data_IF_407583939832
#
_entry.id   IF_407583939832
#
_cell.length_a   1.000
_cell.length_b   1.000
_cell.length_c   1.000
_cell.angle_alpha   90.00
_cell.angle_beta   90.00
_cell.angle_gamma   90.00
#
_symmetry.space_group_name_H-M   'P 1'
#
loop_
_entity.id
_entity.type
_entity.pdbx_description
1 polymer ?
#
# COMPACT_ATOMS: atom_id res chain seq x y z
N UNK A 1 16.99 12.41 -11.59
CA UNK A 1 16.77 12.74 -9.83
C UNK A 1 15.71 11.67 -9.83
N UNK A 2 15.73 10.61 -8.99
CA UNK A 2 15.21 9.59 -8.45
C UNK A 2 14.06 9.69 -8.01
N UNK A 3 13.04 8.76 -7.88
CA UNK A 3 11.66 9.68 -7.00
C UNK A 3 11.62 10.09 -5.45
N UNK A 4 12.49 9.16 -5.42
CA UNK A 4 12.78 9.08 -3.70
C UNK A 4 13.64 10.23 -3.47
N UNK A 5 14.37 10.78 -4.14
CA UNK A 5 15.08 12.38 -3.89
C UNK A 5 13.73 12.98 -4.15
N UNK A 6 13.14 13.15 -5.28
CA UNK A 6 11.92 14.34 -5.00
C UNK A 6 10.81 14.23 -3.77
N UNK A 7 10.96 13.10 -3.54
CA UNK A 7 9.90 13.22 -2.47
C UNK A 7 10.60 13.57 -1.16
N UNK A 8 11.73 13.24 -0.43
CA UNK A 8 12.16 13.63 0.41
C UNK A 8 12.26 14.86 0.46
N UNK A 9 12.34 15.66 -1.00
CA UNK A 9 12.80 17.34 -1.03
C UNK A 9 11.34 17.88 -0.57
N UNK A 10 9.90 17.24 -1.46
CA UNK A 10 9.10 18.25 -1.44
C UNK A 10 7.93 17.66 0.28
N UNK A 11 8.41 16.19 0.50
CA UNK A 11 7.31 15.66 1.50
C UNK A 11 8.33 16.22 3.02
N UNK A 12 9.57 15.85 2.90
CA UNK A 12 10.68 15.34 3.79
C UNK A 12 10.59 13.81 4.28
N UNK A 13 11.58 13.37 5.79
CA UNK A 13 11.18 12.06 6.23
C UNK A 13 11.77 11.17 5.23
N UNK A 14 11.61 9.83 5.65
CA UNK A 14 11.83 8.24 5.02
C UNK A 14 13.27 8.12 5.76
N UNK A 15 13.87 9.07 6.41
CA UNK A 15 15.13 8.46 6.91
C UNK A 15 15.24 7.33 7.95
N UNK A 16 14.46 7.06 8.43
CA UNK A 16 14.40 5.68 9.12
C UNK A 16 13.94 4.34 8.40
N UNK A 17 13.11 4.86 6.94
CA UNK A 17 13.38 3.69 6.03
C UNK A 17 14.68 3.45 5.51
N UNK A 18 15.25 4.87 5.04
CA UNK A 18 17.11 4.86 4.25
C UNK A 18 17.66 4.13 4.93
N UNK A 19 17.78 4.25 6.55
CA UNK A 19 18.67 3.37 7.42
C UNK A 19 18.18 2.04 7.48
N UNK A 20 17.01 1.28 7.95
CA UNK A 20 16.86 0.19 7.54
C UNK A 20 17.10 -0.71 5.93
N UNK A 21 16.54 -0.07 5.05
CA UNK A 21 16.66 -0.41 4.08
C UNK A 21 18.24 -0.39 2.92
N UNK A 22 18.27 0.68 3.35
CA UNK A 22 18.95 1.52 2.21
C UNK A 22 19.08 2.44 1.03
N UNK A 23 19.15 3.46 0.90
CA UNK A 23 19.03 4.43 0.06
C UNK A 23 18.67 3.82 -1.53
N UNK A 24 20.27 3.29 -1.99
CA UNK A 24 19.94 2.31 -3.62
C UNK A 24 18.58 1.74 -3.36
N UNK A 25 18.36 0.81 -2.47
CA UNK A 25 17.27 -0.60 -2.36
C UNK A 25 16.03 0.68 -2.38
N UNK A 26 15.74 1.27 -1.73
CA UNK A 26 14.78 2.40 -1.48
C UNK A 26 14.45 2.98 -2.81
N UNK A 27 15.24 3.82 -3.57
CA UNK A 27 15.40 4.33 -4.95
C UNK A 27 14.97 3.44 -6.25
N UNK A 28 15.51 2.51 -6.19
CA UNK A 28 15.14 1.71 -7.31
C UNK A 28 13.28 1.00 -6.87
N UNK A 29 13.17 1.06 -5.70
CA UNK A 29 12.01 0.43 -5.45
C UNK A 29 10.61 1.60 -5.90
N UNK A 30 10.94 2.59 -5.36
CA UNK A 30 10.22 3.88 -5.72
C UNK A 30 10.08 4.17 -7.48
N UNK A 31 11.55 4.24 -8.06
CA UNK A 31 11.50 4.20 -9.26
C UNK A 31 10.83 3.67 -9.94
N UNK A 32 10.70 2.23 -9.65
CA UNK A 32 9.60 0.78 -10.13
C UNK A 32 8.45 0.75 -9.91
N UNK A 33 8.12 1.37 -8.80
CA UNK A 33 6.81 1.61 -8.29
C UNK A 33 5.80 3.06 -9.49
N UNK A 34 6.99 4.01 -9.74
CA UNK A 34 6.56 5.10 -10.13
C UNK A 34 6.11 4.73 -11.86
N UNK A 35 7.30 3.72 -12.19
CA UNK A 35 7.36 3.20 -13.37
C UNK A 35 6.23 2.53 -13.94
N UNK A 36 5.25 1.61 -12.56
CA UNK A 36 4.13 1.10 -12.99
C UNK A 36 3.02 1.78 -13.17
N UNK A 37 2.94 2.82 -12.11
CA UNK A 37 2.24 4.02 -12.07
C UNK A 37 2.25 4.49 -13.28
N UNK A 38 3.06 4.74 -13.88
CA UNK A 38 2.64 5.82 -15.24
C UNK A 38 2.21 4.66 -16.46
N UNK A 39 3.06 3.83 -16.39
CA UNK A 39 2.36 2.51 -17.54
C UNK A 39 0.93 2.64 -17.12
N UNK A 40 0.12 2.21 -15.87
CA UNK A 40 -1.56 2.69 -15.91
C UNK A 40 -2.07 3.51 -16.08
N UNK A 41 -1.67 4.70 -16.78
CA UNK A 41 -2.48 5.90 -16.77
C UNK A 41 -2.08 6.14 -17.88
N UNK A 42 -0.96 5.62 -18.71
CA UNK A 42 -0.60 6.14 -19.90
C UNK A 42 -1.82 5.12 -20.92
N UNK A 43 -2.46 6.23 -21.53
CA UNK A 43 -3.58 6.10 -22.84
C UNK A 43 -4.72 5.44 -21.84
N UNK A 44 -4.63 5.47 -20.78
CA UNK A 44 -6.12 5.06 -19.73
C UNK A 44 -7.60 5.62 -20.23
N UNK A 45 -8.24 4.57 -20.45
CA UNK A 45 -9.85 4.73 -20.76
C UNK A 45 -10.79 5.12 -19.39
N UNK A 46 -11.75 5.79 -19.47
CA UNK A 46 -12.49 6.24 -18.15
C UNK A 46 -12.37 5.08 -17.24
N UNK A 47 -12.92 4.15 -17.63
CA UNK A 47 -13.40 2.57 -16.87
C UNK A 47 -12.36 2.51 -15.78
N UNK A 48 -10.95 2.48 -16.64
CA UNK A 48 -9.47 2.21 -15.87
C UNK A 48 -9.33 3.60 -14.68
N UNK A 49 -9.56 4.57 -14.98
CA UNK A 49 -9.15 5.94 -14.57
C UNK A 49 -10.43 5.75 -13.17
N UNK A 50 -11.67 5.51 -13.45
CA UNK A 50 -12.73 4.55 -12.25
C UNK A 50 -11.89 3.75 -11.66
N UNK A 51 -11.70 2.49 -11.98
CA UNK A 51 -11.38 1.45 -11.10
C UNK A 51 -10.20 2.46 -10.32
N UNK A 52 -8.92 2.89 -10.39
CA UNK A 52 -7.66 3.51 -9.85
C UNK A 52 -8.04 4.14 -8.45
N UNK A 53 -9.50 5.51 -9.12
CA UNK A 53 -10.21 6.05 -8.05
C UNK A 53 -11.12 5.22 -6.92
N UNK A 54 -11.66 4.34 -7.20
CA UNK A 54 -12.28 2.93 -6.23
C UNK A 54 -10.87 2.58 -5.63
N UNK A 55 -10.00 1.96 -5.77
CA UNK A 55 -8.78 1.22 -5.64
C UNK A 55 -7.75 2.66 -4.48
N UNK A 56 -8.04 3.64 -4.77
CA UNK A 56 -7.69 5.17 -3.83
C UNK A 56 -8.43 5.42 -2.88
N UNK A 57 -9.73 5.22 -2.66
CA UNK A 57 -11.09 5.30 -1.66
C UNK A 57 -11.15 4.04 -0.79
N UNK A 58 -10.52 2.62 -1.76
CA UNK A 58 -10.67 1.77 -0.88
C UNK A 58 -9.40 1.91 0.35
N UNK A 59 -8.09 2.04 -0.10
CA UNK A 59 -6.72 2.35 -0.06
C UNK A 59 -7.06 3.54 1.53
N UNK A 60 -7.66 4.66 1.20
CA UNK A 60 -7.44 5.61 1.89
C UNK A 60 -8.42 5.16 3.76
N UNK A 61 -9.70 4.39 2.71
CA UNK A 61 -9.99 4.15 4.23
C UNK A 61 -9.60 2.80 4.97
N UNK A 62 -8.34 1.88 4.65
CA UNK A 62 -7.84 1.50 5.07
C UNK A 62 -6.65 1.95 6.00
N UNK A 63 -5.84 3.26 5.04
CA UNK A 63 -4.84 3.88 6.26
C UNK A 63 -5.54 4.65 7.26
N UNK A 64 -6.69 4.72 7.02
CA UNK A 64 -7.52 5.44 8.61
C UNK A 64 -8.04 4.60 9.40
N UNK A 65 -8.15 3.35 8.78
CA UNK A 65 -7.99 2.39 9.74
C UNK A 65 -6.81 1.77 10.82
N UNK A 66 -6.10 2.14 9.96
CA UNK A 66 -4.87 1.78 10.65
C UNK A 66 -3.90 2.30 11.25
N UNK A 67 -4.36 3.98 11.35
CA UNK A 67 -4.05 5.22 11.94
C UNK A 67 -4.54 5.13 13.39
N UNK A 68 -6.15 4.90 13.26
CA UNK A 68 -6.93 4.65 14.42
C UNK A 68 -6.41 3.26 15.06
N UNK A 69 -6.04 2.34 14.77
CA UNK A 69 -5.49 0.82 15.70
C UNK A 69 -4.51 1.19 16.02
N UNK A 70 -3.48 2.26 15.77
CA UNK A 70 -2.24 2.92 16.22
C UNK A 70 -2.74 3.80 17.61
N UNK A 71 -3.00 4.82 17.13
CA UNK A 71 -3.67 5.79 18.36
C UNK A 71 -4.20 4.69 19.45
N UNK A 72 -4.87 3.27 19.23
CA UNK A 72 -5.34 2.73 19.89
C UNK A 72 -4.29 1.89 20.59
N UNK A 73 -3.57 1.82 20.20
CA UNK A 73 -2.02 0.92 20.59
C UNK A 73 -1.29 1.68 21.27
N UNK A 74 -1.22 3.38 21.27
CA UNK A 74 -0.64 3.94 21.85
C UNK A 74 -1.15 3.91 23.21
N UNK A 75 -2.74 4.42 23.42
CA UNK A 75 -3.18 4.03 24.84
C UNK A 75 -3.60 3.28 25.61
N UNK A 76 -3.52 1.93 24.55
CA UNK A 76 -3.93 0.63 25.49
C UNK A 76 -2.14 0.20 25.76
N UNK A 77 -1.06 0.46 25.19
CA UNK A 77 -0.21 0.23 25.81
C UNK A 77 0.76 0.99 27.39
N UNK A 78 0.06 2.35 27.38
CA UNK A 78 0.33 4.01 28.02
C UNK A 78 -0.77 3.01 29.86
N UNK A 79 -1.67 1.90 29.39
CA UNK A 79 -2.52 1.31 30.46
C UNK A 79 -1.47 -0.17 30.72
N UNK A 80 -0.84 -0.72 30.11
CA UNK A 80 -0.05 -1.96 30.16
C UNK A 80 -1.25 -2.81 30.00
N UNK A 81 -1.49 -2.80 28.87
CA UNK A 81 -2.65 -3.99 28.35
C UNK A 81 -2.42 -4.59 27.28
N UNK A 82 -1.17 -5.55 27.84
CA UNK A 82 -0.28 -6.04 26.53
C UNK A 82 -0.67 -6.92 25.47
N UNK A 83 -1.77 -7.31 25.69
CA UNK A 83 -2.53 -8.64 24.81
C UNK A 83 -3.02 -7.86 23.82
N UNK A 84 -3.91 -6.80 24.17
CA UNK A 84 -4.75 -5.61 23.37
C UNK A 84 -4.09 -4.69 22.76
N UNK A 85 -2.62 -4.15 23.13
CA UNK A 85 -1.64 -3.73 22.42
C UNK A 85 -1.21 -4.20 21.13
N UNK A 86 -0.62 -5.78 21.27
CA UNK A 86 -0.73 -6.36 20.03
C UNK A 86 -1.48 -6.56 19.25
N UNK A 87 -2.74 -6.99 19.67
CA UNK A 87 -3.73 -7.15 18.59
C UNK A 87 -4.18 -5.85 17.76
N UNK A 88 -3.72 -4.16 18.21
CA UNK A 88 -4.29 -2.90 17.86
C UNK A 88 -3.16 -2.57 17.01
N UNK A 89 -2.06 -3.35 17.49
CA UNK A 89 -0.92 -3.19 16.63
C UNK A 89 -0.72 -3.82 15.14
N UNK A 90 -0.90 -4.97 15.45
CA UNK A 90 -1.01 -6.30 14.58
C UNK A 90 -2.28 -5.89 13.35
N UNK A 91 -3.23 -5.21 13.53
CA UNK A 91 -4.15 -4.88 13.08
C UNK A 91 -4.31 -3.39 12.20
N UNK A 92 -2.81 -2.67 12.90
CA UNK A 92 -2.43 -1.33 12.16
C UNK A 92 -1.70 -1.37 10.84
N UNK A 93 -0.73 -2.66 11.20
CA UNK A 93 0.62 -2.69 10.02
C UNK A 93 -0.74 -3.52 9.04
N UNK A 94 -1.57 -4.37 9.78
CA UNK A 94 -2.41 -5.06 8.49
C UNK A 94 -3.01 -4.48 7.24
N UNK A 95 -3.51 -3.10 7.78
CA UNK A 95 -4.14 -2.70 7.00
C UNK A 95 -3.47 -1.86 6.07
N UNK A 96 -2.02 -1.16 6.76
CA UNK A 96 -1.32 -0.27 6.21
C UNK A 96 -0.93 -1.12 4.84
N UNK A 97 -1.07 -2.51 5.66
CA UNK A 97 0.16 -3.42 4.20
C UNK A 97 -1.26 -3.76 2.96
N UNK A 98 -2.45 -3.71 3.60
CA UNK A 98 -3.55 -4.13 2.76
C UNK A 98 -3.62 -2.74 2.09
N UNK A 99 -3.47 -1.64 2.33
CA UNK A 99 -3.39 -0.29 1.51
C UNK A 99 -2.56 -0.31 0.56
N UNK A 100 -0.91 -0.50 0.94
CA UNK A 100 -0.17 -0.62 -0.24
C UNK A 100 -0.70 -1.46 -0.99
N UNK A 101 -0.98 -2.90 -0.96
CA UNK A 101 -1.17 -4.01 -1.99
C UNK A 101 -2.76 -3.57 -2.59
N UNK A 102 -3.46 -2.69 -2.19
CA UNK A 102 -4.40 -2.72 -3.11
C UNK A 102 -4.06 -1.45 -4.33
N UNK A 103 -3.54 -0.06 -3.73
CA UNK A 103 -2.34 0.59 -4.35
C UNK A 103 -1.17 0.11 -5.53
N UNK A 104 -1.12 -0.84 -5.45
CA UNK A 104 0.49 -1.55 -6.33
C UNK A 104 0.23 -1.88 -7.73
N UNK A 105 0.20 -1.53 -8.72
CA UNK A 105 0.05 -1.29 -10.10
C UNK A 105 -0.08 -2.36 -10.65
N UNK A 106 0.87 -3.54 -10.40
CA UNK A 106 0.86 -4.61 -10.99
C UNK A 106 0.17 -6.02 -10.30
N UNK A 107 -0.43 -5.33 -9.29
CA UNK A 107 -1.83 -6.37 -9.05
C UNK A 107 -3.03 -6.09 -9.34
N UNK A 108 -3.08 -7.08 -10.38
CA UNK A 108 -4.65 -7.08 -10.78
C UNK A 108 -5.71 -8.12 -10.58
N UNK A 109 -7.26 -7.64 -9.65
CA UNK A 109 -7.34 -8.19 -8.75
C UNK A 109 -8.38 -9.40 -9.87
N UNK A 110 -7.93 -9.27 -11.39
CA UNK A 110 -8.65 -9.60 -12.24
C UNK A 110 -8.02 -10.70 -12.67
N UNK A 111 -8.20 -11.93 -11.79
CA UNK A 111 -7.69 -13.66 -12.03
C UNK A 111 -8.38 -14.54 -11.49
N UNK A 112 -9.64 -14.76 -11.55
CA UNK A 112 -10.39 -16.22 -11.45
C UNK A 112 -11.90 -15.84 -12.17
N UNK A 113 -12.06 -15.99 -13.61
CA UNK A 113 -13.12 -16.10 -14.20
C UNK A 113 -13.60 -16.22 -15.50
N UNK A 114 -11.74 -16.41 -16.49
CA UNK A 114 -12.37 -16.44 -18.32
C UNK A 114 -10.55 -17.85 -18.43
N UNK A 115 -11.34 -18.87 -17.94
CA UNK A 115 -10.52 -19.98 -18.23
C UNK A 115 -11.68 -20.76 -18.63
N UNK A 116 -12.30 -21.14 -19.57
CA UNK A 116 -13.22 -22.34 -19.83
C UNK A 116 -12.72 -23.86 -20.07
N UNK A 117 -11.03 -24.22 -20.13
CA UNK A 117 -10.91 -25.34 -19.54
C UNK A 117 -10.77 -25.67 -18.50
N UNK A 118 -10.88 -24.97 -17.58
CA UNK A 118 -10.84 -25.22 -16.19
C UNK A 118 -12.33 -26.01 -15.49
N UNK A 119 -13.44 -26.06 -16.94
CA UNK A 119 -14.71 -26.43 -16.37
C UNK A 119 -15.25 -28.00 -16.55
N UNK A 120 -13.77 -28.41 -17.26
CA UNK A 120 -14.06 -29.82 -17.55
C UNK A 120 -13.43 -30.84 -17.11
N UNK A 121 -12.77 -30.36 -15.57
CA UNK A 121 -12.11 -31.23 -14.89
C UNK A 121 -12.72 -31.68 -13.83
N UNK A 122 -14.21 -31.63 -13.30
CA UNK A 122 -14.76 -32.12 -12.09
C UNK A 122 -15.92 -32.32 -12.69
#
# INVERSE_FOLDING_TARGET
MTMLKKLIKEYGGFQEAIDLVGEKCLEKFCDRVYAGLCSEYQGAGYIKNVQWLLRHFYASKKMTLSSLFLTQTEELNGKNLKNLTFYTCYYSLFNALLSNLTLTPYIDIEKEHSNPAARQRL
#
